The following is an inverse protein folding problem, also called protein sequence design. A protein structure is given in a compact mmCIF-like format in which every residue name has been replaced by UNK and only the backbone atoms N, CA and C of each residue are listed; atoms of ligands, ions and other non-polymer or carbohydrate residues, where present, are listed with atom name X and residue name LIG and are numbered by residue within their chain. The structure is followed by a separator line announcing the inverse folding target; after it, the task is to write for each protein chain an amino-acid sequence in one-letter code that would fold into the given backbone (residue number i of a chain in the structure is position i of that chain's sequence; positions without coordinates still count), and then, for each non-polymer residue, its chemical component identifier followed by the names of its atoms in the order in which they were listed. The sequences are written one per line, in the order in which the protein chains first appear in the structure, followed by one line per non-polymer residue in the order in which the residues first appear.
data_IF_543286004958
#
_entry.id   IF_543286004958
#
_cell.length_a   1.000
_cell.length_b   1.000
_cell.length_c   1.000
_cell.angle_alpha   90.00
_cell.angle_beta   90.00
_cell.angle_gamma   90.00
#
_symmetry.space_group_name_H-M   'P 1'
#
loop_
_entity.id
_entity.type
_entity.pdbx_description
1 polymer ?
#
# COMPACT_ATOMS: atom_id res chain seq x y z
N UNK A 1 14.72 6.01 1.65
CA UNK A 1 13.53 6.69 2.28
C UNK A 1 13.72 8.25 1.74
N UNK A 2 12.40 9.05 1.81
CA UNK A 2 12.60 10.54 1.32
C UNK A 2 11.36 10.96 2.26
N UNK A 3 12.20 12.37 3.00
CA UNK A 3 11.75 13.17 3.72
C UNK A 3 11.25 14.47 4.08
N UNK A 4 9.79 14.78 3.72
CA UNK A 4 9.36 15.58 3.46
C UNK A 4 7.90 16.19 3.25
N UNK A 5 7.50 17.43 2.91
CA UNK A 5 6.21 17.76 2.84
C UNK A 5 6.01 17.98 1.47
N UNK A 6 4.36 17.55 1.29
CA UNK A 6 3.86 17.36 0.23
C UNK A 6 4.69 16.47 -1.32
N UNK A 7 4.97 15.32 -0.21
CA UNK A 7 5.41 14.38 -1.18
C UNK A 7 4.65 14.00 -2.14
N UNK A 8 3.41 13.40 -1.87
CA UNK A 8 2.55 12.63 -2.81
C UNK A 8 2.60 13.22 -4.11
N UNK A 9 2.29 14.96 -4.27
CA UNK A 9 2.23 15.48 -5.27
C UNK A 9 3.63 15.31 -5.87
N UNK A 10 4.55 16.06 -5.33
CA UNK A 10 5.81 16.46 -5.97
C UNK A 10 6.88 14.86 -6.19
N UNK A 11 6.88 14.11 -5.85
CA UNK A 11 7.70 12.68 -5.65
C UNK A 11 7.44 11.59 -6.37
N UNK A 12 5.80 11.62 -5.48
CA UNK A 12 5.31 9.71 -5.92
C UNK A 12 5.41 9.55 -7.37
N UNK A 13 4.87 11.17 -8.48
CA UNK A 13 5.35 10.46 -9.97
C UNK A 13 6.52 10.25 -10.29
N UNK A 14 7.64 10.52 -9.72
CA UNK A 14 8.97 10.47 -10.22
C UNK A 14 9.07 9.09 -9.48
N UNK A 15 9.30 8.57 -8.11
CA UNK A 15 9.09 7.51 -8.15
C UNK A 15 8.58 6.45 -8.82
N UNK A 16 7.40 6.41 -9.06
CA UNK A 16 6.63 5.58 -9.94
C UNK A 16 6.95 5.32 -11.25
N UNK A 17 7.84 6.38 -11.76
CA UNK A 17 8.95 6.15 -12.79
C UNK A 17 9.71 5.46 -12.64
N UNK A 18 10.44 5.87 -11.54
CA UNK A 18 11.88 4.93 -11.18
C UNK A 18 11.79 3.74 -11.21
N UNK A 19 10.48 2.93 -10.75
CA UNK A 19 10.53 1.35 -10.86
C UNK A 19 10.02 0.82 -12.09
N UNK A 20 9.86 1.67 -12.97
CA UNK A 20 9.78 1.01 -14.61
C UNK A 20 8.77 -0.27 -14.59
N UNK A 21 7.64 0.01 -13.77
CA UNK A 21 6.71 -0.94 -13.38
C UNK A 21 5.88 -1.46 -14.59
N UNK A 22 5.11 -2.20 -15.31
CA UNK A 22 4.21 -2.38 -16.37
C UNK A 22 2.45 -1.79 -15.59
N UNK A 23 2.23 -2.39 -14.44
CA UNK A 23 1.22 -1.43 -13.96
C UNK A 23 1.30 -0.82 -12.80
N UNK A 24 0.96 -0.05 -11.92
CA UNK A 24 1.01 0.89 -10.88
C UNK A 24 -0.27 0.47 -10.31
N UNK A 25 -0.40 0.14 -8.87
CA UNK A 25 -1.74 0.03 -8.15
C UNK A 25 -1.74 0.68 -6.65
N UNK A 26 -2.18 1.04 -5.98
CA UNK A 26 -2.78 2.22 -5.02
C UNK A 26 -3.32 1.46 -4.29
N UNK A 27 -3.26 1.64 -2.98
CA UNK A 27 -4.01 1.04 -2.02
C UNK A 27 -4.18 2.51 -0.50
N UNK A 28 -4.93 2.76 -0.65
CA UNK A 28 -5.11 4.56 0.28
C UNK A 28 -6.24 3.66 1.20
N UNK A 29 -5.54 4.31 2.75
CA UNK A 29 -6.38 3.96 3.55
C UNK A 29 -7.97 4.51 3.62
N UNK A 30 -8.95 3.92 3.95
CA UNK A 30 -10.61 4.77 3.99
C UNK A 30 -10.36 6.26 5.15
N UNK A 31 -9.82 6.16 5.95
CA UNK A 31 -9.82 6.77 6.69
C UNK A 31 -9.49 7.84 6.08
N UNK A 32 -8.08 7.54 5.57
CA UNK A 32 -7.04 9.08 5.43
C UNK A 32 -7.72 9.83 4.01
N UNK A 33 -8.43 8.88 3.22
CA UNK A 33 -9.42 9.07 2.46
C UNK A 33 -10.54 10.02 2.53
N UNK A 34 -11.12 9.50 3.51
CA UNK A 34 -11.94 11.12 4.27
C UNK A 34 -11.37 12.07 4.99
N UNK A 35 -10.44 11.92 5.71
CA UNK A 35 -9.70 13.20 6.17
C UNK A 35 -9.50 14.26 4.95
N UNK A 36 -8.70 13.41 3.52
CA UNK A 36 -8.30 14.15 3.09
C UNK A 36 -8.61 13.87 1.40
N UNK A 37 -10.43 14.44 1.29
CA UNK A 37 -11.22 13.90 0.09
C UNK A 37 -10.55 13.99 -1.64
N UNK A 38 -9.71 15.41 -1.29
CA UNK A 38 -8.68 15.48 -2.91
C UNK A 38 -7.66 14.73 -2.93
N UNK A 39 -7.40 13.77 -2.01
CA UNK A 39 -6.33 13.18 -2.13
C UNK A 39 -6.58 12.01 -3.32
N UNK A 40 -7.47 11.10 -3.36
CA UNK A 40 -7.76 10.38 -4.34
C UNK A 40 -7.68 11.15 -6.10
N UNK A 41 -8.73 11.87 -6.24
CA UNK A 41 -8.85 13.01 -7.20
C UNK A 41 -7.07 13.33 -7.81
N UNK A 42 -6.58 13.98 -6.90
CA UNK A 42 -5.15 14.12 -6.75
C UNK A 42 -4.07 13.44 -7.70
N UNK A 43 -4.20 11.91 -6.91
CA UNK A 43 -3.44 10.93 -7.67
C UNK A 43 -3.86 10.32 -8.44
N UNK A 44 -4.96 10.40 -8.88
CA UNK A 44 -5.52 9.91 -10.30
C UNK A 44 -5.20 10.81 -11.39
N UNK A 45 -4.94 11.86 -10.94
CA UNK A 45 -4.41 13.13 -12.00
C UNK A 45 -3.03 12.91 -12.20
N UNK A 46 -2.21 12.79 -10.96
CA UNK A 46 -0.86 13.07 -10.96
C UNK A 46 -0.46 11.37 -11.73
N UNK A 47 -1.11 10.43 -11.88
CA UNK A 47 -0.59 9.48 -12.23
C UNK A 47 -2.06 8.40 -12.82
N UNK A 48 -2.54 9.15 -13.94
CA UNK A 48 -3.73 8.56 -14.56
C UNK A 48 -3.95 7.27 -14.80
N UNK A 49 -3.10 6.10 -15.33
CA UNK A 49 -3.38 4.93 -15.63
C UNK A 49 -3.08 3.78 -14.16
N UNK A 50 -3.05 4.20 -13.20
CA UNK A 50 -2.69 3.79 -11.64
C UNK A 50 -4.40 3.41 -11.24
N UNK A 51 -4.22 2.09 -11.14
CA UNK A 51 -5.32 1.36 -10.74
C UNK A 51 -5.66 1.53 -8.94
N UNK A 52 -6.40 2.20 -8.54
CA UNK A 52 -6.86 2.91 -7.31
C UNK A 52 -7.81 1.90 -6.37
N UNK A 53 -7.48 1.46 -5.27
CA UNK A 53 -8.60 0.87 -4.41
C UNK A 53 -8.32 1.65 -3.06
N UNK A 54 -9.41 1.80 -2.39
CA UNK A 54 -9.73 1.94 -0.13
C UNK A 54 -9.66 0.38 0.49
N UNK A 55 -8.82 0.62 0.96
CA UNK A 55 -9.46 -0.72 2.30
C UNK A 55 -9.52 0.30 3.57
N UNK A 56 -10.31 -0.21 4.38
CA UNK A 56 -10.35 0.15 5.76
C UNK A 56 -8.83 0.08 6.60
N UNK A 57 -8.66 0.71 7.40
CA UNK A 57 -6.96 0.50 8.11
C UNK A 57 -7.46 -0.31 9.47
N UNK A 58 -6.64 0.25 10.11
CA UNK A 58 -6.35 -0.16 12.00
C UNK A 58 -6.39 -2.15 11.75
N UNK A 59 -6.28 -2.22 12.69
CA UNK A 59 -5.67 -3.53 12.87
C UNK A 59 -6.54 -4.67 12.50
N UNK A 60 -8.10 -4.49 12.41
CA UNK A 60 -9.07 -4.81 11.82
C UNK A 60 -8.87 -5.72 10.96
N UNK A 61 -8.06 -5.01 9.76
CA UNK A 61 -7.42 -5.03 8.59
C UNK A 61 -6.59 -6.05 8.33
N UNK A 62 -5.93 -6.50 9.74
CA UNK A 62 -4.72 -7.94 9.55
C UNK A 62 -5.29 -9.09 9.72
N UNK A 63 -6.40 -9.66 8.37
CA UNK A 63 -6.59 -10.44 8.14
C UNK A 63 -6.44 -11.56 7.09
N UNK A 64 -6.77 -12.64 7.27
CA UNK A 64 -6.57 -13.34 5.87
C UNK A 64 -7.09 -13.37 4.85
N UNK A 65 -8.44 -12.71 5.39
CA UNK A 65 -9.55 -12.24 4.52
C UNK A 65 -8.96 -10.67 3.92
N UNK A 66 -8.64 -10.04 3.91
CA UNK A 66 -8.28 -8.54 4.04
C UNK A 66 -7.32 -8.60 3.26
N UNK A 67 -6.19 -9.77 3.27
CA UNK A 67 -4.93 -10.35 2.50
C UNK A 67 -5.43 -11.31 0.83
N UNK A 68 -6.52 -11.76 1.03
CA UNK A 68 -7.12 -12.64 -0.27
C UNK A 68 -8.03 -11.57 -1.14
N UNK A 69 -8.48 -10.90 -0.30
CA UNK A 69 -8.82 -9.39 -0.77
C UNK A 69 -8.19 -8.79 -1.86
N UNK A 70 -6.74 -8.49 -1.22
CA UNK A 70 -6.06 -7.72 -2.16
C UNK A 70 -5.66 -8.97 -3.74
N UNK A 71 -5.01 -9.98 -2.71
CA UNK A 71 -4.61 -10.96 -4.08
C UNK A 71 -5.81 -11.27 -5.42
N UNK A 72 -7.20 -11.03 -4.78
CA UNK A 72 -8.09 -11.24 -5.58
C UNK A 72 -8.14 -9.93 -6.78
N UNK A 73 -8.01 -8.48 -6.07
CA UNK A 73 -8.47 -7.65 -7.04
C UNK A 73 -6.89 -7.27 -7.87
N UNK A 74 -5.39 -7.46 -6.97
CA UNK A 74 -4.26 -7.76 -8.27
C UNK A 74 -4.98 -7.86 -9.33
N UNK A 75 -5.43 -9.80 -8.67
CA UNK A 75 -5.53 -10.97 -10.37
C UNK A 75 -6.15 -10.21 -10.89
N UNK A 76 -7.62 -9.64 -10.95
CA UNK A 76 -8.70 -9.06 -11.43
C UNK A 76 -8.32 -8.06 -12.69
N UNK A 77 -7.45 -7.34 -12.34
CA UNK A 77 -6.86 -6.28 -12.54
C UNK A 77 -5.78 -6.06 -13.41
N UNK A 78 -5.14 -7.59 -13.60
CA UNK A 78 -4.19 -7.88 -14.45
C UNK A 78 -2.64 -7.50 -14.13
N UNK A 79 -2.49 -7.41 -12.50
CA UNK A 79 -1.03 -7.49 -12.22
C UNK A 79 -0.47 -8.35 -12.28
N UNK A 80 0.43 -8.29 -12.55
CA UNK A 80 2.19 -8.93 -13.15
C UNK A 80 3.34 -9.22 -12.41
N UNK A 81 4.06 -9.68 -11.88
CA UNK A 81 5.43 -9.87 -11.88
C UNK A 81 6.54 -8.40 -11.50
N UNK A 82 5.98 -7.86 -12.93
CA UNK A 82 6.10 -6.34 -13.19
C UNK A 82 5.65 -5.18 -12.90
N UNK A 83 5.09 -4.97 -12.24
CA UNK A 83 3.66 -4.06 -11.10
C UNK A 83 4.46 -3.83 -9.94
N UNK A 84 3.72 -2.54 -9.52
CA UNK A 84 4.13 -2.06 -8.27
C UNK A 84 3.07 -2.17 -7.84
N UNK A 85 3.06 -1.77 -6.14
CA UNK A 85 2.13 -1.77 -5.37
C UNK A 85 2.12 -0.44 -4.65
N UNK A 86 1.42 0.89 -4.27
CA UNK A 86 2.22 2.02 -3.73
C UNK A 86 1.10 1.66 -2.20
N UNK A 87 1.23 1.47 -1.58
CA UNK A 87 0.45 1.62 0.25
C UNK A 87 0.77 2.44 0.96
N UNK A 88 -0.38 3.62 0.81
CA UNK A 88 -1.14 4.90 1.66
C UNK A 88 -1.57 4.75 2.65
N UNK A 89 -1.08 4.53 4.10
CA UNK A 89 -1.83 4.20 5.45
C UNK A 89 -0.81 4.23 6.56
N UNK A 90 -1.58 3.82 7.60
CA UNK A 90 -0.95 3.46 8.70
C UNK A 90 -0.44 2.62 8.58
N UNK A 91 0.19 1.75 10.86
CA UNK A 91 1.23 0.45 10.44
C UNK A 91 0.06 -0.45 9.54
N UNK A 92 -1.05 -0.78 9.61
CA UNK A 92 -1.65 -1.82 10.17
C UNK A 92 -1.91 -2.28 8.34
N UNK A 93 -2.10 -1.05 7.58
CA UNK A 93 -2.81 -1.55 6.39
C UNK A 93 -1.23 -1.76 5.25
N UNK A 94 0.05 -1.20 5.75
CA UNK A 94 1.29 -1.39 5.20
C UNK A 94 1.99 -2.81 5.65
N UNK A 95 1.91 -3.30 7.07
CA UNK A 95 1.90 -4.56 7.36
C UNK A 95 1.12 -5.50 6.16
N UNK A 96 0.10 -5.13 6.33
CA UNK A 96 -1.19 -5.95 5.43
C UNK A 96 -1.08 -6.26 3.66
N UNK A 97 -0.48 -4.89 3.49
CA UNK A 97 -0.18 -4.93 1.86
C UNK A 97 0.91 -5.23 1.55
N UNK A 98 2.17 -5.28 2.47
CA UNK A 98 3.82 -5.46 2.57
C UNK A 98 3.77 -6.90 2.20
N UNK A 99 2.52 -7.54 3.10
CA UNK A 99 2.15 -9.05 3.20
C UNK A 99 1.82 -9.24 1.73
N UNK A 100 0.77 -8.45 1.18
CA UNK A 100 0.12 -9.04 -0.02
C UNK A 100 1.41 -9.18 -0.87
N UNK A 101 2.04 -7.95 -1.16
CA UNK A 101 3.15 -7.76 -2.08
C UNK A 101 4.37 -8.27 -2.17
N UNK A 102 4.55 -9.02 -0.67
CA UNK A 102 5.42 -9.98 -0.70
C UNK A 102 5.40 -11.58 -1.43
N UNK A 103 4.22 -12.04 -1.13
CA UNK A 103 3.16 -13.13 -1.47
C UNK A 103 3.06 -13.56 -3.07
N UNK A 104 2.42 -12.52 -3.35
CA UNK A 104 2.02 -11.85 -4.44
C UNK A 104 2.85 -12.32 -5.66
N UNK A 105 2.44 -13.47 -6.61
CA UNK A 105 3.54 -13.84 -7.88
C UNK A 105 5.15 -14.34 -7.08
N UNK A 106 5.13 -14.12 -5.89
CA UNK A 106 6.42 -14.41 -5.15
C UNK A 106 6.88 -12.88 -4.99
N UNK A 107 6.37 -11.97 -4.96
CA UNK A 107 6.84 -10.28 -4.65
C UNK A 107 7.06 -9.60 -5.92
N UNK A 108 5.62 -8.52 -6.00
CA UNK A 108 6.59 -7.69 -6.68
C UNK A 108 6.89 -6.30 -5.98
N UNK A 109 7.01 -5.46 -6.83
CA UNK A 109 7.77 -4.26 -5.89
C UNK A 109 6.61 -3.07 -5.05
N UNK A 110 7.36 -2.71 -4.00
CA UNK A 110 6.17 -2.03 -3.32
C UNK A 110 6.51 -0.73 -2.74
N UNK A 111 5.85 0.42 -2.51
CA UNK A 111 6.03 1.92 -1.82
C UNK A 111 5.31 2.19 -0.90
N UNK A 112 5.95 2.27 0.92
CA UNK A 112 5.22 2.80 1.65
C UNK A 112 5.03 4.36 1.57
N UNK A 113 4.12 4.57 2.15
CA UNK A 113 3.51 5.93 2.46
C UNK A 113 3.24 6.25 3.55
N UNK A 114 3.52 6.15 4.54
CA UNK A 114 2.80 6.18 5.98
C UNK A 114 2.26 7.26 6.18
N UNK A 115 1.00 7.09 6.91
CA UNK A 115 0.41 8.17 7.24
C UNK A 115 0.67 8.82 8.68
N UNK A 116 0.80 7.49 9.04
CA UNK A 116 1.18 7.94 10.79
C UNK A 116 2.66 7.59 11.61
N UNK A 117 2.47 9.07 12.62
CA UNK A 117 3.99 9.04 12.95
C UNK A 117 4.81 7.67 13.46
N UNK A 118 3.59 6.88 14.02
CA UNK A 118 4.39 5.23 14.45
C UNK A 118 4.75 4.26 12.95
N UNK A 119 4.58 4.96 11.95
CA UNK A 119 4.14 4.00 10.67
C UNK A 119 5.72 4.65 10.01
N UNK A 120 6.10 6.04 10.13
CA UNK A 120 7.01 6.59 9.56
C UNK A 120 8.09 6.00 10.18
N UNK A 121 7.94 5.74 11.33
CA UNK A 121 9.80 5.52 12.42
C UNK A 121 10.05 3.89 12.34
N UNK A 122 8.60 3.45 11.90
CA UNK A 122 8.89 1.72 12.20
C UNK A 122 8.13 0.93 11.50
N UNK A 123 7.09 0.82 10.98
CA UNK A 123 6.22 -0.07 10.08
C UNK A 123 6.81 0.21 8.60
N UNK A 124 7.17 1.22 8.21
CA UNK A 124 7.58 1.56 6.91
C UNK A 124 9.37 1.67 6.83
N UNK A 125 10.03 0.70 7.53
CA UNK A 125 11.29 1.16 7.47
C UNK A 125 11.36 -0.80 7.99
N UNK A 126 12.41 -1.22 7.72
CA UNK A 126 12.96 -2.80 7.81
C UNK A 126 12.22 -3.74 6.83
N UNK A 127 10.98 -3.85 6.76
CA UNK A 127 10.39 -4.69 5.53
C UNK A 127 9.71 -5.69 6.14
N UNK A 128 9.11 -5.98 7.69
CA UNK A 128 8.62 -6.52 8.55
C UNK A 128 7.19 -6.56 8.20
N UNK A 129 6.31 -7.42 7.80
CA UNK A 129 5.08 -7.23 7.30
C UNK A 129 4.15 -8.49 7.63
N UNK A 130 3.12 -8.30 8.73
CA UNK A 130 2.41 -9.23 9.26
C UNK A 130 0.96 -9.24 9.28
N UNK A 131 0.31 -10.50 9.04
CA UNK A 131 -1.17 -10.36 9.56
C UNK A 131 -1.51 -11.05 11.03
N UNK A 132 -2.33 -10.52 11.69
CA UNK A 132 -2.97 -11.01 13.35
C UNK A 132 -3.72 -12.53 12.68
N UNK A 133 -3.52 -14.01 13.41
CA UNK A 133 -4.01 -14.80 13.07
C UNK A 133 -4.40 -15.13 14.35
N UNK A 134 -5.65 -16.40 14.70
CA UNK A 134 -6.11 -16.72 15.81
C UNK A 134 -6.00 -16.16 17.33
N UNK A 135 -5.59 -14.74 16.85
CA UNK A 135 -5.88 -13.55 17.83
C UNK A 135 -4.52 -13.68 18.29
N UNK A 136 -3.48 -13.70 18.12
CA UNK A 136 -1.75 -13.84 17.89
C UNK A 136 -1.70 -12.64 17.21
N UNK A 137 -0.87 -11.07 17.31
CA UNK A 137 -0.49 -10.40 16.96
C UNK A 137 0.69 -10.57 15.70
N UNK A 138 0.86 -10.09 14.78
CA UNK A 138 1.67 -10.40 13.50
C UNK A 138 2.48 -11.88 13.71
N UNK A 139 1.60 -12.47 13.72
CA UNK A 139 1.91 -14.33 13.89
C UNK A 139 2.54 -14.80 12.47
N UNK A 140 1.81 -14.22 11.32
CA UNK A 140 2.15 -14.62 9.83
C UNK A 140 2.66 -13.28 9.44
N UNK A 141 4.17 -13.60 8.83
CA UNK A 141 4.95 -12.71 7.93
C UNK A 141 5.42 -13.23 7.20
#
# INVERSE_FOLDING_TARGET
MIIGTQILDRKLPSVAEGLACDRLFIVLEERVAELHPDLLPQLQSALPEAICRTLRGGEECKTTESLGFLWTWLSEEGATRRSALVLIGGGALLDLGGLAASTYMRGIATVYVPTTLLAMVDASVGGKTAIDFLGVKNLIG
#
